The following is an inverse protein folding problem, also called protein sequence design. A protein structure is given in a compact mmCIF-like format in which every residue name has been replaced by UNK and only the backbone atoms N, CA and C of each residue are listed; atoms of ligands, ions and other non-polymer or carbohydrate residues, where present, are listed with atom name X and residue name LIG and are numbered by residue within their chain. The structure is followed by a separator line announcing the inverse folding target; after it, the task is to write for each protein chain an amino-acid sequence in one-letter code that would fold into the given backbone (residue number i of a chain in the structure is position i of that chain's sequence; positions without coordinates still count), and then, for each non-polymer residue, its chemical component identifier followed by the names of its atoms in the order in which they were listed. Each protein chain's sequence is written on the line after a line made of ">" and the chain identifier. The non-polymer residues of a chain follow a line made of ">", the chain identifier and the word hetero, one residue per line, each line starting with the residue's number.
data_IF_211881032138
#
_entry.id   IF_211881032138
#
_cell.length_a   1.000
_cell.length_b   1.000
_cell.length_c   1.000
_cell.angle_alpha   90.00
_cell.angle_beta   90.00
_cell.angle_gamma   90.00
#
_symmetry.space_group_name_H-M   'P 1'
#
loop_
_entity.id
_entity.type
_entity.pdbx_description
1 polymer ?
#
# COMPACT_ATOMS: atom_id res chain seq x y z
N UNK A 1 -3.15 13.47 -11.06
CA UNK A 1 -2.17 13.22 -10.95
C UNK A 1 -1.97 12.93 -9.59
N UNK A 2 -1.76 11.99 -8.82
CA UNK A 2 -1.92 11.77 -7.27
C UNK A 2 -0.88 12.25 -6.85
N UNK A 3 -0.78 12.97 -5.54
CA UNK A 3 0.57 13.87 -4.85
C UNK A 3 1.61 12.70 -3.91
N UNK A 4 0.99 11.98 -3.51
CA UNK A 4 1.82 11.18 -2.78
C UNK A 4 1.74 9.98 -3.57
N UNK A 5 3.27 9.49 -4.05
CA UNK A 5 3.52 8.41 -4.18
C UNK A 5 4.99 7.79 -3.63
N UNK A 6 4.39 6.61 -3.18
CA UNK A 6 5.51 5.93 -2.25
C UNK A 6 5.97 4.54 -2.49
N UNK A 7 7.71 4.58 -2.22
CA UNK A 7 8.39 3.37 -3.04
C UNK A 7 7.74 2.51 -1.80
N UNK A 8 7.47 1.22 -1.78
CA UNK A 8 7.90 0.00 -0.70
C UNK A 8 8.87 -1.11 -0.95
N UNK A 9 9.43 -1.11 0.01
CA UNK A 9 10.16 -2.29 0.06
C UNK A 9 9.62 -3.51 -0.03
N UNK A 10 10.46 -4.89 -0.20
CA UNK A 10 9.50 -5.89 -0.23
C UNK A 10 8.71 -6.37 1.02
N UNK A 11 8.96 -6.07 2.23
CA UNK A 11 7.80 -6.46 3.31
C UNK A 11 6.96 -5.45 3.37
N UNK A 12 6.99 -4.30 3.07
CA UNK A 12 6.06 -3.34 3.33
C UNK A 12 4.80 -3.78 1.75
N UNK A 13 5.46 -4.25 0.90
CA UNK A 13 4.72 -4.16 -0.13
C UNK A 13 3.92 -6.07 0.29
N UNK A 14 4.67 -6.91 0.79
CA UNK A 14 3.83 -8.25 1.35
C UNK A 14 2.94 -7.53 1.99
N UNK A 15 3.03 -6.82 2.98
CA UNK A 15 1.89 -6.27 4.01
C UNK A 15 0.70 -5.16 3.54
N UNK A 16 1.32 -4.55 2.39
CA UNK A 16 0.15 -4.19 1.27
C UNK A 16 -0.53 -5.41 0.47
N UNK A 17 0.12 -6.54 -0.14
CA UNK A 17 -1.00 -7.29 -0.61
C UNK A 17 -1.69 -8.18 0.42
N UNK A 18 -1.59 -8.36 1.48
CA UNK A 18 -2.39 -9.38 2.52
C UNK A 18 -3.49 -7.77 3.14
N UNK A 19 -3.43 -7.20 2.67
CA UNK A 19 -4.46 -5.77 2.60
C UNK A 19 -4.21 -4.86 4.26
N UNK A 20 -3.41 -5.24 4.35
CA UNK A 20 -2.64 -4.64 6.21
C UNK A 20 -2.32 -3.24 5.95
N UNK A 21 -2.58 -2.38 7.12
CA UNK A 21 -1.98 -0.90 7.16
C UNK A 21 -0.96 -0.91 7.14
N UNK A 22 0.01 -0.05 6.44
CA UNK A 22 1.06 0.56 6.07
C UNK A 22 1.44 1.60 7.41
N UNK A 23 2.17 1.34 8.68
CA UNK A 23 3.02 2.35 9.43
C UNK A 23 3.49 3.06 8.67
N UNK A 24 3.20 3.97 7.54
CA UNK A 24 3.98 5.36 6.84
C UNK A 24 3.24 6.78 7.36
N UNK A 25 4.23 7.32 8.25
CA UNK A 25 3.61 8.39 8.48
C UNK A 25 3.73 9.96 7.16
N UNK A 26 3.15 11.28 8.21
CA UNK A 26 3.26 12.33 7.64
C UNK A 26 2.73 11.98 5.61
N UNK A 27 1.68 11.33 5.62
CA UNK A 27 1.20 10.75 4.09
C UNK A 27 -0.60 11.04 4.47
N UNK A 28 -1.08 12.49 3.74
CA UNK A 28 -2.37 13.33 3.97
C UNK A 28 -2.99 12.34 2.45
N UNK A 29 -4.29 12.26 3.08
CA UNK A 29 -4.88 12.21 1.63
C UNK A 29 -4.93 10.29 0.68
N UNK A 30 -4.79 10.78 -0.61
CA UNK A 30 -4.92 9.75 -1.43
C UNK A 30 -3.37 9.68 -2.21
N UNK A 31 -2.97 8.38 -2.05
CA UNK A 31 -1.49 8.23 -2.81
C UNK A 31 -1.57 6.78 -3.38
N UNK A 32 -0.96 6.37 -4.27
CA UNK A 32 -0.51 5.40 -4.93
C UNK A 32 0.97 5.27 -3.99
N UNK A 33 1.00 3.44 -4.51
CA UNK A 33 1.82 2.35 -3.64
C UNK A 33 2.77 2.37 -4.82
N UNK A 34 4.17 1.83 -4.77
CA UNK A 34 4.86 1.62 -5.72
C UNK A 34 6.16 0.45 -5.32
N UNK A 35 6.44 -0.90 -5.84
CA UNK A 35 7.40 -1.69 -5.87
C UNK A 35 8.07 -1.61 -7.15
N UNK A 36 9.39 -1.36 -6.85
CA UNK A 36 10.39 -1.49 -8.25
C UNK A 36 9.60 -0.50 -9.31
N UNK A 37 9.26 0.42 -8.86
CA UNK A 37 8.52 1.73 -9.79
C UNK A 37 7.08 1.51 -10.81
N UNK A 38 6.72 -0.25 -9.63
CA UNK A 38 5.39 -0.76 -10.30
C UNK A 38 4.49 -0.03 -9.76
N UNK A 39 3.25 0.11 -10.17
CA UNK A 39 1.86 0.45 -8.79
C UNK A 39 1.56 -0.79 -8.82
N UNK A 40 1.33 -0.98 -7.03
CA UNK A 40 0.71 -1.79 -6.38
C UNK A 40 -0.78 -1.68 -5.98
N UNK A 41 -0.95 -0.37 -5.96
CA UNK A 41 -2.57 0.37 -6.15
C UNK A 41 -2.32 1.85 -4.80
N UNK A 42 -3.68 1.68 -4.62
CA UNK A 42 -3.77 3.04 -3.71
C UNK A 42 -3.94 2.81 -2.22
N UNK A 43 -3.56 4.01 -1.61
CA UNK A 43 -3.30 3.87 -0.02
C UNK A 43 -4.31 5.51 0.39
N UNK A 44 -5.23 5.23 1.57
CA UNK A 44 -5.48 7.16 2.03
C UNK A 44 -4.59 7.26 3.17
N UNK A 45 -3.77 7.95 3.60
CA UNK A 45 -3.26 8.39 4.62
C UNK A 45 -4.23 9.48 5.85
N UNK A 46 -3.67 9.65 6.51
CA UNK A 46 -4.16 10.26 8.02
C UNK A 46 -3.17 11.31 8.74
N UNK A 47 -2.07 10.78 7.86
CA UNK A 47 -0.71 11.85 8.76
C UNK A 47 -0.57 10.46 9.53
N UNK A 48 -0.87 9.86 10.54
CA UNK A 48 -0.43 8.63 11.37
C UNK A 48 0.15 7.34 10.43
N UNK A 49 -0.85 7.12 9.82
CA UNK A 49 -0.92 5.58 9.25
C UNK A 49 -1.91 6.25 7.79
N UNK A 50 -0.87 4.83 6.43
CA UNK A 50 -1.56 4.82 5.62
C UNK A 50 -3.01 3.49 5.43
N UNK A 51 -4.09 4.10 5.04
CA UNK A 51 -4.56 3.25 4.95
C UNK A 51 -4.81 1.91 4.06
N UNK A 52 -4.59 0.46 3.61
CA UNK A 52 -4.67 0.05 2.33
C UNK A 52 -6.02 0.01 1.43
N UNK A 53 -6.39 0.41 0.41
CA UNK A 53 -7.27 0.21 -0.21
C UNK A 53 -7.07 -0.81 -1.79
N UNK A 54 -6.05 -1.66 -1.48
CA UNK A 54 -6.10 -3.42 -2.24
C UNK A 54 -7.49 -3.48 -1.83
N UNK A 55 -7.79 -4.62 -3.07
CA UNK A 55 -8.99 -5.34 -3.08
C UNK A 55 -9.14 -6.32 -2.13
N UNK A 56 -9.88 -6.51 -1.46
CA UNK A 56 -10.54 -7.65 -0.32
C UNK A 56 -10.56 -9.38 -0.91
N UNK A 57 -10.83 -9.23 -2.04
CA UNK A 57 -10.56 -10.43 -2.81
C UNK A 57 -9.55 -10.76 -3.81
N UNK A 58 -8.47 -10.24 -3.50
CA UNK A 58 -7.23 -9.64 -4.33
C UNK A 58 -6.05 -10.24 -3.24
N UNK A 59 -6.55 -10.33 -2.24
CA UNK A 59 -5.26 -10.42 -0.94
C UNK A 59 -5.30 -12.08 -0.92
N UNK A 60 -3.73 -12.24 -0.43
CA UNK A 60 -3.26 -13.36 -0.18
C UNK A 60 -3.13 -14.39 -1.63
N UNK A 61 -3.11 -13.54 -2.73
CA UNK A 61 -3.27 -14.71 -4.16
C UNK A 61 -1.27 -14.94 -3.99
N UNK A 62 -1.66 -16.31 -3.78
CA UNK A 62 0.11 -16.83 -4.54
C UNK A 62 0.87 -16.77 -3.30
N UNK A 63 0.22 -17.00 -1.69
CA UNK A 63 0.83 -17.97 -0.57
C UNK A 63 0.02 -19.16 -0.99
N UNK A 64 1.17 -19.88 -1.44
CA UNK A 64 1.06 -21.38 -0.78
C UNK A 64 1.09 -21.48 0.93
N UNK A 65 0.13 -22.31 1.26
CA UNK A 65 -0.27 -22.59 2.80
C UNK A 65 0.78 -23.89 3.04
#
# INVERSE_FOLDING_TARGET
>A
MFKNKIELNLDQANQYLQGEVLNIQHVFGWGIVLYHSVSLGLIKGDGSVCKNKYPKGLRNLGVES
#
